data_IF_242811485140
#
_entry.id   IF_242811485140
#
_cell.length_a   1.000
_cell.length_b   1.000
_cell.length_c   1.000
_cell.angle_alpha   90.00
_cell.angle_beta   90.00
_cell.angle_gamma   90.00
#
_symmetry.space_group_name_H-M   'P 1'
#
loop_
_entity.id
_entity.type
_entity.pdbx_description
1 polymer ?
#
# COMPACT_ATOMS: atom_id res chain seq x y z
N UNK A 1 22.19 5.55 -15.81
CA UNK A 1 21.40 5.22 -16.95
C UNK A 1 21.07 3.45 -17.41
N UNK A 2 21.78 2.68 -17.52
CA UNK A 2 21.64 1.23 -17.88
C UNK A 2 20.60 0.86 -16.95
N UNK A 3 20.52 0.82 -15.84
CA UNK A 3 18.96 -0.40 -14.86
C UNK A 3 18.37 0.12 -14.89
N UNK A 4 17.44 1.51 -15.26
CA UNK A 4 16.20 1.86 -15.44
C UNK A 4 15.64 1.06 -16.82
N UNK A 5 16.71 1.13 -18.12
CA UNK A 5 15.84 0.70 -19.61
C UNK A 5 15.68 -0.84 -19.50
N UNK A 6 16.85 -1.84 -18.60
CA UNK A 6 16.67 -2.73 -18.49
C UNK A 6 15.27 -3.05 -17.89
N UNK A 7 14.73 -2.77 -16.30
CA UNK A 7 13.38 -3.28 -16.42
C UNK A 7 12.20 -2.63 -16.73
N UNK A 8 12.58 -1.79 -17.51
CA UNK A 8 11.11 -1.42 -18.25
C UNK A 8 11.11 -2.07 -19.83
N UNK A 9 12.22 -2.73 -20.18
CA UNK A 9 12.26 -3.41 -21.26
C UNK A 9 11.73 -5.22 -21.23
N UNK A 10 12.26 -5.63 -19.93
CA UNK A 10 11.38 -6.88 -19.46
C UNK A 10 10.01 -6.27 -18.89
N UNK A 11 9.46 -5.37 -18.16
CA UNK A 11 8.03 -5.54 -17.98
C UNK A 11 7.25 -5.79 -19.36
N UNK A 12 7.54 -5.27 -20.73
CA UNK A 12 7.15 -4.80 -21.35
C UNK A 12 7.15 -6.45 -22.66
N UNK A 13 8.11 -7.07 -22.46
CA UNK A 13 8.50 -8.62 -22.89
C UNK A 13 7.48 -9.36 -21.57
N UNK A 14 7.25 -9.12 -20.27
CA UNK A 14 5.84 -10.08 -19.64
C UNK A 14 4.75 -9.58 -20.13
N UNK A 15 4.00 -8.41 -20.12
CA UNK A 15 2.90 -7.91 -20.71
C UNK A 15 2.57 -8.76 -22.45
N UNK A 16 3.59 -8.38 -23.45
CA UNK A 16 3.32 -9.67 -24.45
C UNK A 16 3.42 -11.56 -24.40
N UNK A 17 3.67 -11.88 -22.91
CA UNK A 17 3.62 -13.04 -23.09
C UNK A 17 2.66 -13.27 -22.66
N UNK A 18 1.90 -12.58 -21.75
CA UNK A 18 0.34 -12.63 -21.02
C UNK A 18 -1.02 -12.29 -22.04
N UNK A 19 -0.66 -11.65 -22.93
CA UNK A 19 -1.49 -11.20 -23.53
C UNK A 19 -1.63 -11.98 -24.93
N UNK A 20 -0.61 -13.55 -24.97
CA UNK A 20 -0.87 -14.45 -26.05
C UNK A 20 -2.20 -15.23 -25.31
N UNK A 21 -3.45 -15.65 -26.14
CA UNK A 21 -4.53 -16.03 -25.94
C UNK A 21 -4.53 -17.64 -25.48
N UNK A 22 -3.21 -18.41 -25.48
CA UNK A 22 -2.55 -19.69 -25.34
C UNK A 22 -2.35 -20.17 -24.21
N UNK A 23 -1.83 -19.35 -23.63
CA UNK A 23 -1.24 -19.22 -21.62
C UNK A 23 -2.31 -20.28 -21.16
N UNK A 24 -3.16 -20.35 -21.21
CA UNK A 24 -4.18 -21.28 -19.75
C UNK A 24 -4.51 -20.37 -18.69
N UNK A 25 -4.17 -19.25 -18.50
CA UNK A 25 -3.42 -17.74 -17.41
C UNK A 25 -5.28 -17.63 -17.45
N UNK A 26 -6.12 -17.42 -16.04
CA UNK A 26 -7.42 -16.94 -16.28
C UNK A 26 -6.61 -15.17 -15.94
N UNK A 27 -8.02 -14.43 -16.56
CA UNK A 27 -7.66 -13.04 -16.40
C UNK A 27 -7.56 -12.49 -15.09
N UNK A 28 -7.95 -12.89 -14.17
CA UNK A 28 -7.55 -12.34 -12.49
C UNK A 28 -5.68 -12.59 -12.56
N UNK A 29 -5.25 -13.88 -12.63
CA UNK A 29 -4.47 -14.28 -12.46
C UNK A 29 -3.52 -13.65 -13.26
N UNK A 30 -3.57 -12.79 -14.66
CA UNK A 30 -2.71 -12.02 -15.37
C UNK A 30 -3.01 -10.78 -14.63
N UNK A 31 -3.92 -10.24 -14.30
CA UNK A 31 -3.80 -9.09 -13.62
C UNK A 31 -3.12 -8.99 -12.22
N UNK A 32 -3.09 -9.91 -11.45
CA UNK A 32 -2.41 -10.30 -10.36
C UNK A 32 -0.75 -10.24 -10.80
N UNK A 33 -0.50 -11.50 -11.97
CA UNK A 33 0.72 -10.59 -12.35
C UNK A 33 1.51 -9.61 -13.17
N UNK A 34 1.16 -8.71 -13.40
CA UNK A 34 0.82 -7.43 -14.04
C UNK A 34 1.02 -6.57 -12.75
N UNK A 35 0.38 -6.83 -11.76
CA UNK A 35 0.57 -5.92 -10.50
C UNK A 35 1.33 -6.30 -9.44
N UNK A 36 2.16 -7.72 -9.82
CA UNK A 36 3.50 -7.80 -8.90
C UNK A 36 4.80 -7.07 -9.90
N UNK A 37 4.63 -7.31 -11.42
CA UNK A 37 5.92 -6.49 -12.10
C UNK A 37 5.78 -4.86 -11.50
N UNK A 38 4.91 -4.64 -11.87
CA UNK A 38 4.64 -3.11 -11.50
C UNK A 38 5.07 -2.53 -10.49
N UNK A 39 4.92 -3.47 -9.02
CA UNK A 39 4.89 -3.35 -7.56
C UNK A 39 6.32 -2.29 -6.66
N UNK A 40 7.34 -2.76 -8.00
CA UNK A 40 8.10 -1.98 -7.78
C UNK A 40 8.64 -1.12 -8.39
N UNK A 41 7.91 -0.25 -9.23
CA UNK A 41 8.13 1.14 -9.93
C UNK A 41 6.96 2.02 -8.78
N UNK A 42 5.60 1.61 -8.87
CA UNK A 42 4.44 2.08 -8.16
C UNK A 42 5.49 2.71 -6.79
N UNK A 43 5.17 4.01 -7.04
CA UNK A 43 5.43 5.35 -5.71
C UNK A 43 4.70 4.83 -4.64
N UNK A 44 5.01 5.02 -3.39
CA UNK A 44 4.34 4.52 -2.00
C UNK A 44 2.91 5.59 -1.91
N UNK A 45 3.14 6.60 -2.38
CA UNK A 45 2.11 7.87 -2.20
C UNK A 45 1.13 7.42 -3.22
N UNK A 46 1.10 6.62 -3.84
CA UNK A 46 0.51 5.93 -4.88
C UNK A 46 -0.74 4.99 -4.28
N UNK A 47 -0.29 4.35 -3.71
CA UNK A 47 -0.86 2.77 -2.70
C UNK A 47 -1.55 3.15 -1.48
N UNK A 48 -0.47 4.34 -0.35
CA UNK A 48 -0.54 4.58 1.05
C UNK A 48 -1.90 5.57 1.30
N UNK A 49 -2.65 5.20 2.22
CA UNK A 49 -3.64 5.93 2.92
C UNK A 49 -3.61 7.80 3.02
N UNK A 50 -4.24 8.22 2.34
CA UNK A 50 -3.39 10.02 2.70
C UNK A 50 -3.75 10.36 4.22
N UNK A 51 -3.14 11.24 4.38
CA UNK A 51 -2.69 12.01 5.64
C UNK A 51 -4.08 12.13 6.45
N UNK A 52 -4.89 12.72 5.51
CA UNK A 52 -6.05 13.57 6.14
C UNK A 52 -6.99 12.23 6.63
N UNK A 53 -6.70 11.42 6.19
CA UNK A 53 -7.91 9.86 5.87
C UNK A 53 -7.28 8.86 7.22
N UNK A 54 -5.98 9.15 7.72
CA UNK A 54 -5.50 8.14 8.65
C UNK A 54 -6.23 8.40 9.78
N UNK A 55 -6.86 6.91 10.39
CA UNK A 55 -7.08 6.89 12.13
C UNK A 55 -5.88 6.44 12.55
N UNK A 56 -6.09 7.79 13.02
CA UNK A 56 -4.64 7.57 14.38
C UNK A 56 -4.84 8.54 15.85
N UNK A 57 -4.28 7.52 16.97
CA UNK A 57 -4.81 8.13 18.35
C UNK A 57 -3.49 9.40 19.04
N UNK A 58 -4.13 10.14 19.55
CA UNK A 58 -2.66 10.84 20.61
C UNK A 58 -2.54 10.28 21.78
N UNK A 59 -1.16 10.52 22.00
CA UNK A 59 -0.82 9.86 24.13
C UNK A 59 -1.61 10.39 24.64
N UNK A 60 -2.18 11.43 24.50
CA UNK A 60 -2.59 12.39 25.31
C UNK A 60 -3.78 11.87 25.13
N UNK A 61 -4.59 11.15 24.41
CA UNK A 61 -6.16 10.74 24.56
C UNK A 61 -6.56 9.84 26.09
N UNK A 62 -7.96 10.24 26.43
CA UNK A 62 -8.46 9.51 27.32
C UNK A 62 -8.63 8.06 27.08
N UNK A 63 -8.08 6.82 27.64
CA UNK A 63 -8.40 5.52 27.20
C UNK A 63 -9.83 4.93 26.87
N UNK A 64 -11.04 5.80 27.15
CA UNK A 64 -12.33 5.86 27.30
C UNK A 64 -12.34 6.22 25.41
N UNK A 65 -12.20 6.88 25.30
CA UNK A 65 -12.21 7.29 23.36
C UNK A 65 -10.92 6.42 22.57
N UNK A 66 -9.93 6.14 23.21
CA UNK A 66 -8.90 5.27 22.26
C UNK A 66 -10.15 4.36 22.33
N UNK A 67 -10.53 3.69 23.09
CA UNK A 67 -10.82 2.48 22.88
C UNK A 67 -11.94 2.35 21.78
N UNK A 68 -13.29 3.76 21.86
CA UNK A 68 -14.03 4.24 20.80
C UNK A 68 -13.70 3.56 19.82
N UNK A 69 -12.26 4.63 19.35
CA UNK A 69 -11.54 4.89 18.14
C UNK A 69 -11.18 3.27 17.25
N UNK A 70 -10.63 2.38 18.29
CA UNK A 70 -10.01 1.48 17.93
C UNK A 70 -11.43 0.37 17.25
N UNK A 71 -12.48 0.19 18.14
CA UNK A 71 -13.45 -0.64 17.96
C UNK A 71 -14.09 0.10 16.62
N UNK A 72 -14.60 1.24 16.42
CA UNK A 72 -14.93 1.91 15.64
C UNK A 72 -14.08 1.43 14.21
N UNK A 73 -12.98 1.41 14.01
CA UNK A 73 -12.30 2.02 12.84
C UNK A 73 -12.42 0.48 12.64
N UNK A 74 -12.12 -0.62 13.24
CA UNK A 74 -11.69 -1.98 12.74
C UNK A 74 -10.21 -2.76 12.55
N UNK A 75 -9.14 -1.39 12.55
CA UNK A 75 -8.00 -1.19 12.62
C UNK A 75 -7.30 -2.44 13.37
N UNK A 76 -6.30 -3.00 13.20
CA UNK A 76 -5.17 -4.12 14.07
C UNK A 76 -4.08 -3.13 14.25
N UNK A 77 -3.93 -2.12 13.75
CA UNK A 77 -2.23 -1.45 13.86
C UNK A 77 -2.95 0.09 13.86
N UNK A 78 -3.00 1.16 15.22
CA UNK A 78 -3.15 2.22 15.22
C UNK A 78 -2.24 3.04 15.08
N UNK A 79 -1.79 4.27 14.53
CA UNK A 79 -0.55 5.32 14.78
C UNK A 79 -0.34 5.94 15.70
N UNK A 80 0.28 6.09 16.85
CA UNK A 80 0.31 6.74 17.98
C UNK A 80 1.04 8.09 18.07
N UNK A 81 0.23 9.06 18.02
CA UNK A 81 1.22 10.45 18.16
C UNK A 81 0.93 11.22 19.19
N UNK A 82 2.46 12.39 19.33
CA UNK A 82 2.45 13.11 20.19
C UNK A 82 2.67 14.83 19.70
N UNK A 83 1.10 15.34 20.36
CA UNK A 83 1.35 16.94 19.55
C UNK A 83 1.33 17.07 18.51
N UNK A 84 1.46 16.75 17.09
CA UNK A 84 1.44 16.76 16.02
C UNK A 84 1.21 15.22 14.90
N UNK A 85 0.26 15.22 14.19
CA UNK A 85 0.28 13.65 13.47
C UNK A 85 1.44 13.69 13.10
N UNK A 86 1.88 14.33 12.32
CA UNK A 86 3.64 14.52 11.87
C UNK A 86 4.60 13.72 13.00
N UNK A 87 4.24 13.62 14.38
CA UNK A 87 5.00 13.06 15.18
C UNK A 87 4.65 11.10 15.88
N UNK A 88 4.38 10.93 14.98
CA UNK A 88 4.62 9.38 15.53
C UNK A 88 5.48 8.87 15.80
N UNK A 89 4.92 8.12 17.18
CA UNK A 89 5.66 7.56 18.57
C UNK A 89 5.61 6.38 18.23
N UNK A 90 4.78 5.78 18.42
CA UNK A 90 4.82 4.21 17.65
C UNK A 90 3.33 3.79 16.79
N UNK A 91 2.93 2.85 17.74
CA UNK A 91 1.52 1.94 16.93
C UNK A 91 1.00 0.97 18.61
N UNK A 92 -0.52 1.09 18.39
CA UNK A 92 -1.27 0.11 18.90
C UNK A 92 -1.52 -1.27 18.08
#
# INVERSE_FOLDING_TARGET
MSFKLFKKKRFNQIEEMLDVEDAGIEKDEKDMIKGIFGLGETPVKSIMVPRTDVVAISVDEPKGEVLKKVVQSGHSRIPVYEGTIDNVIGFL
#
